data_IF_134363871907
#
_entry.id   IF_134363871907
#
_cell.length_a   1.000
_cell.length_b   1.000
_cell.length_c   1.000
_cell.angle_alpha   90.00
_cell.angle_beta   90.00
_cell.angle_gamma   90.00
#
_symmetry.space_group_name_H-M   'P 1'
#
loop_
_entity.id
_entity.type
_entity.pdbx_description
1 polymer ?
#
# COMPACT_ATOMS: atom_id res chain seq x y z
N UNK A 1 -14.83 -13.35 13.67
CA UNK A 1 -15.56 -12.73 14.11
C UNK A 1 -16.54 -11.42 15.30
N UNK A 2 -15.56 -12.42 16.39
CA UNK A 2 -15.90 -11.85 17.64
C UNK A 2 -15.39 -10.27 17.95
N UNK A 3 -14.48 -10.52 17.63
CA UNK A 3 -13.33 -8.33 17.62
C UNK A 3 -14.52 -7.81 16.72
N UNK A 4 -14.90 -7.67 15.86
CA UNK A 4 -15.74 -7.29 14.88
C UNK A 4 -16.88 -6.83 15.56
N UNK A 5 -17.42 -7.58 15.89
CA UNK A 5 -18.95 -7.49 16.63
C UNK A 5 -19.00 -6.99 18.14
N UNK A 6 -17.73 -7.12 18.98
CA UNK A 6 -16.99 -6.02 19.80
C UNK A 6 -16.75 -4.47 19.47
N UNK A 7 -16.86 -4.47 18.35
CA UNK A 7 -16.32 -3.02 17.84
C UNK A 7 -14.84 -2.56 17.94
N UNK A 8 -13.79 -4.43 17.57
CA UNK A 8 -12.60 -4.31 17.46
C UNK A 8 -12.46 -3.90 15.90
N UNK A 9 -11.14 -3.80 15.74
CA UNK A 9 -10.44 -3.95 14.61
C UNK A 9 -9.28 -5.01 13.98
N UNK A 10 -9.58 -5.48 12.98
CA UNK A 10 -8.81 -6.57 12.42
C UNK A 10 -7.54 -6.15 11.32
N UNK A 11 -6.25 -6.58 11.45
CA UNK A 11 -5.63 -6.23 10.28
C UNK A 11 -5.82 -7.18 9.60
N UNK A 12 -5.58 -7.48 8.40
CA UNK A 12 -5.35 -8.04 7.19
C UNK A 12 -4.67 -8.15 6.08
N UNK A 13 -3.49 -8.88 5.62
CA UNK A 13 -2.50 -8.59 4.35
C UNK A 13 -3.74 -9.29 2.96
N UNK A 14 -4.45 -8.34 2.49
CA UNK A 14 -5.24 -9.09 1.55
C UNK A 14 -4.74 -9.93 -0.06
N UNK A 15 -3.43 -9.31 -0.03
CA UNK A 15 -2.75 -10.17 -1.24
C UNK A 15 -2.53 -11.32 -0.52
N UNK A 16 -2.12 -12.04 0.37
CA UNK A 16 -2.16 -13.48 0.76
C UNK A 16 -0.64 -13.88 0.87
N UNK A 17 -0.04 -12.85 0.35
CA UNK A 17 1.37 -13.54 0.33
C UNK A 17 2.28 -12.25 0.11
N UNK A 18 3.56 -12.58 0.48
CA UNK A 18 4.70 -11.45 0.22
C UNK A 18 5.44 -11.56 -1.57
N UNK A 19 5.39 -10.04 -2.38
CA UNK A 19 6.61 -10.08 -3.25
C UNK A 19 7.50 -9.08 -2.85
N UNK A 20 8.22 -9.24 -3.74
CA UNK A 20 9.62 -8.46 -3.88
C UNK A 20 9.59 -6.92 -4.73
N UNK A 21 8.47 -7.07 -5.20
CA UNK A 21 7.63 -5.96 -6.55
C UNK A 21 6.67 -5.15 -5.73
N UNK A 22 6.63 -4.14 -6.46
CA UNK A 22 5.88 -2.66 -6.60
C UNK A 22 4.91 -2.90 -6.46
N UNK A 23 3.67 -3.79 -6.79
CA UNK A 23 2.36 -3.53 -7.58
C UNK A 23 1.41 -4.41 -6.83
N UNK A 24 0.43 -3.73 -6.79
CA UNK A 24 -0.64 -4.03 -6.19
C UNK A 24 -1.08 -5.65 -7.04
N UNK A 25 -1.24 -6.83 -6.25
CA UNK A 25 -1.77 -7.77 -6.73
C UNK A 25 -3.21 -8.30 -6.37
N UNK A 26 -3.74 -8.98 -7.30
CA UNK A 26 -5.46 -9.07 -6.79
C UNK A 26 -5.75 -9.60 -5.48
N UNK A 27 -6.53 -9.03 -4.82
CA UNK A 27 -6.58 -9.16 -3.89
C UNK A 27 -7.55 -10.46 -3.24
N UNK A 28 -7.48 -11.16 -1.98
CA UNK A 28 -7.73 -12.82 -1.94
C UNK A 28 -9.01 -12.49 -0.84
N UNK A 29 -9.81 -12.98 -1.17
CA UNK A 29 -11.62 -13.31 -0.63
C UNK A 29 -11.53 -13.27 1.04
N UNK A 30 -10.57 -13.46 1.46
CA UNK A 30 -10.38 -13.55 3.27
C UNK A 30 -10.97 -12.09 3.56
N UNK A 31 -10.66 -11.12 3.43
CA UNK A 31 -11.45 -9.53 3.81
C UNK A 31 -13.05 -9.81 4.10
N UNK A 32 -13.35 -9.85 2.48
CA UNK A 32 -14.59 -9.99 2.33
C UNK A 32 -15.40 -10.96 3.09
N UNK A 33 -14.84 -12.50 2.73
CA UNK A 33 -15.51 -13.06 3.81
C UNK A 33 -15.74 -13.16 5.67
N UNK A 34 -14.23 -12.09 5.61
CA UNK A 34 -14.47 -12.06 7.38
C UNK A 34 -15.78 -10.84 7.69
N UNK A 35 -15.81 -9.94 6.51
CA UNK A 35 -17.07 -8.49 7.01
C UNK A 35 -18.42 -9.14 6.72
N UNK A 36 -18.54 -9.73 5.41
CA UNK A 36 -20.20 -9.93 5.54
C UNK A 36 -20.18 -11.36 6.37
N UNK A 37 -19.03 -12.86 6.77
CA UNK A 37 -19.64 -13.06 7.88
C UNK A 37 -19.89 -12.71 9.34
N UNK A 38 -19.48 -11.39 9.36
CA UNK A 38 -19.61 -10.49 10.78
C UNK A 38 -20.97 -10.25 10.51
N UNK A 39 -21.31 -9.90 9.22
CA UNK A 39 -23.05 -9.23 8.65
C UNK A 39 -24.03 -9.96 8.98
N UNK A 40 -23.55 -11.36 8.69
CA UNK A 40 -24.32 -12.56 8.88
C UNK A 40 -25.10 -13.00 10.28
N UNK A 41 -23.97 -12.44 11.08
CA UNK A 41 -23.56 -13.06 12.50
C UNK A 41 -24.83 -11.37 13.48
N UNK A 42 -24.54 -10.60 12.56
CA UNK A 42 -25.14 -9.39 13.57
C UNK A 42 -25.16 -8.46 12.77
N UNK A 43 -26.54 -8.18 11.65
CA UNK A 43 -26.74 -7.80 10.62
C UNK A 43 -26.97 -5.82 11.30
N UNK A 44 -26.46 -5.35 12.25
CA UNK A 44 -26.77 -4.11 12.62
C UNK A 44 -25.17 -3.99 12.80
N UNK A 45 -24.31 -4.77 12.53
CA UNK A 45 -22.51 -3.75 12.15
C UNK A 45 -22.70 -3.17 11.36
N UNK A 46 -21.79 -1.37 11.40
CA UNK A 46 -21.63 -1.20 10.48
C UNK A 46 -19.94 -1.10 9.98
N UNK A 47 -19.53 -2.22 9.32
CA UNK A 47 -18.43 -2.72 9.13
C UNK A 47 -17.31 -1.69 8.51
N UNK A 48 -16.17 -1.11 8.31
CA UNK A 48 -15.77 -0.38 7.79
C UNK A 48 -14.32 -0.82 7.09
N UNK A 49 -13.57 -1.27 6.07
CA UNK A 49 -12.76 -1.18 5.26
C UNK A 49 -11.83 -0.03 5.23
N UNK A 50 -10.56 0.21 5.77
CA UNK A 50 -9.46 1.26 5.95
C UNK A 50 -8.39 0.32 5.02
N UNK A 51 -8.47 1.42 3.72
CA UNK A 51 -6.66 0.37 3.08
C UNK A 51 -5.57 1.28 3.21
N UNK A 52 -4.44 0.41 3.73
CA UNK A 52 -3.33 0.68 4.47
C UNK A 52 -2.14 0.06 3.48
N UNK A 53 -1.48 1.17 2.46
CA UNK A 53 -0.33 0.97 2.11
C UNK A 53 0.80 0.92 2.89
N UNK A 54 1.77 0.38 2.77
CA UNK A 54 3.16 -0.19 3.26
C UNK A 54 3.81 0.13 2.26
N UNK A 55 5.09 0.83 2.58
CA UNK A 55 6.26 0.65 1.38
C UNK A 55 7.50 0.51 2.03
N UNK A 56 8.61 -0.22 1.54
CA UNK A 56 10.05 -0.51 1.55
C UNK A 56 10.90 0.36 1.11
N UNK A 57 11.68 1.28 1.70
CA UNK A 57 13.03 1.52 0.79
C UNK A 57 13.91 0.34 -0.27
N UNK A 58 14.00 -0.70 1.15
CA UNK A 58 14.79 -2.09 0.86
C UNK A 58 13.99 -2.66 1.56
N UNK A 59 14.01 -4.11 0.74
CA UNK A 59 13.23 -5.24 0.63
C UNK A 59 14.08 -6.31 1.72
N UNK A 60 15.84 -6.25 1.57
CA UNK A 60 16.86 -7.35 2.15
C UNK A 60 17.47 -6.19 2.79
N UNK A 61 17.48 -5.27 3.14
CA UNK A 61 18.06 -4.48 4.35
C UNK A 61 17.37 -3.95 5.67
N UNK A 62 18.75 -4.19 6.39
CA UNK A 62 17.83 -3.73 7.83
C UNK A 62 17.67 -2.59 8.62
N UNK A 63 18.33 -1.75 7.71
CA UNK A 63 18.45 -0.29 7.68
C UNK A 63 17.91 0.42 6.81
N UNK A 64 16.66 -0.17 6.33
CA UNK A 64 15.05 0.53 5.86
C UNK A 64 14.17 1.34 5.87
N UNK A 65 13.95 2.82 5.39
CA UNK A 65 12.44 3.40 5.55
C UNK A 65 11.21 2.46 5.42
N UNK A 66 10.56 2.73 6.33
CA UNK A 66 9.32 1.85 5.95
C UNK A 66 8.01 3.41 5.87
N UNK A 67 7.55 3.53 4.93
CA UNK A 67 6.25 4.46 4.44
C UNK A 67 4.96 3.64 4.61
N UNK A 68 4.22 4.18 6.06
CA UNK A 68 2.85 3.50 6.01
C UNK A 68 1.89 4.78 5.63
N UNK A 69 0.87 5.00 4.65
CA UNK A 69 -0.42 5.07 4.53
C UNK A 69 -1.35 5.25 4.23
N UNK A 70 -2.46 6.11 5.10
CA UNK A 70 -3.95 5.54 5.32
C UNK A 70 -4.68 6.05 4.29
N UNK A 71 -5.55 5.45 4.14
CA UNK A 71 -6.61 5.36 2.90
C UNK A 71 -7.87 6.10 3.93
N UNK A 72 -9.12 6.20 2.80
CA UNK A 72 -10.06 6.70 3.50
C UNK A 72 -10.88 5.38 3.63
N UNK A 73 -11.29 5.34 4.28
CA UNK A 73 -12.57 4.30 4.39
C UNK A 73 -13.85 4.25 3.91
N UNK A 74 -13.88 2.70 3.99
CA UNK A 74 -14.40 2.44 2.50
C UNK A 74 -15.74 1.20 3.38
N UNK A 75 -16.99 2.14 3.31
CA UNK A 75 -18.27 0.94 4.34
C UNK A 75 -18.66 0.02 3.36
N UNK A 76 -18.75 -1.26 4.35
CA UNK A 76 -19.30 -2.34 3.61
C UNK A 76 -21.10 -2.24 3.69
N UNK A 77 -20.93 -2.49 2.06
CA UNK A 77 -22.36 -2.59 1.73
C UNK A 77 -22.85 -4.27 2.49
N UNK A 78 -24.46 -4.04 3.32
CA UNK A 78 -24.76 -5.28 4.03
C UNK A 78 -25.34 -6.16 2.68
N UNK A 79 -25.76 -5.48 1.64
CA UNK A 79 -25.76 -7.05 0.29
C UNK A 79 -24.71 -8.04 0.21
N UNK A 80 -24.28 -8.89 0.31
CA UNK A 80 -23.28 -9.85 0.29
C UNK A 80 -22.52 -10.25 -1.49
N UNK A 81 -23.66 -9.57 -2.09
CA UNK A 81 -23.60 -9.71 -3.44
C UNK A 81 -22.57 -8.87 -4.37
N UNK A 82 -22.62 -7.73 -3.38
CA UNK A 82 -21.20 -6.45 -3.77
C UNK A 82 -19.72 -6.99 -3.40
N UNK A 83 -19.66 -7.67 -2.84
CA UNK A 83 -18.14 -8.76 -2.53
C UNK A 83 -16.83 -8.15 -3.43
N UNK A 84 -17.43 -8.45 -4.88
CA UNK A 84 -16.69 -8.18 -5.78
C UNK A 84 -16.19 -6.70 -6.14
N UNK A 85 -17.58 -5.95 -6.21
CA UNK A 85 -17.36 -4.32 -6.14
C UNK A 85 -16.63 -4.04 -4.43
N UNK A 86 -16.57 -4.28 -3.55
CA UNK A 86 -15.92 -4.06 -2.47
C UNK A 86 -13.78 -4.36 -2.85
N UNK A 87 -14.23 -5.88 -3.17
CA UNK A 87 -12.77 -6.29 -3.23
C UNK A 87 -12.44 -5.12 -4.70
N UNK A 88 -12.91 -4.48 -5.24
CA UNK A 88 -12.55 -3.83 -6.46
C UNK A 88 -12.22 -2.08 -6.40
N UNK A 89 -13.13 -2.00 -4.98
CA UNK A 89 -12.52 -0.39 -4.31
C UNK A 89 -11.40 -0.42 -3.64
N UNK A 90 -11.30 -1.91 -2.72
CA UNK A 90 -9.98 -1.87 -2.32
C UNK A 90 -8.91 -1.52 -2.69
N UNK A 91 -8.94 -2.68 -3.90
CA UNK A 91 -7.37 -2.54 -4.87
C UNK A 91 -7.30 -1.29 -5.69
N UNK A 92 -8.46 -0.68 -5.97
CA UNK A 92 -8.26 0.98 -6.47
C UNK A 92 -7.34 1.97 -5.47
N UNK A 93 -8.17 1.42 -4.01
CA UNK A 93 -7.51 2.87 -3.41
C UNK A 93 -6.47 1.82 -2.96
N UNK A 94 -5.52 0.83 -2.40
CA UNK A 94 -4.58 0.65 -2.43
C UNK A 94 -3.20 1.06 -3.75
N UNK A 95 -3.99 0.89 -4.82
CA UNK A 95 -3.11 1.34 -6.18
C UNK A 95 -3.07 3.04 -6.17
N UNK A 96 -3.80 3.49 -5.24
CA UNK A 96 -3.91 5.20 -4.95
C UNK A 96 -2.90 5.64 -3.83
N UNK A 97 -2.54 4.51 -3.40
CA UNK A 97 -1.46 4.61 -1.66
C UNK A 97 -0.39 4.33 -2.05
N UNK A 98 0.14 3.68 -2.78
CA UNK A 98 1.47 3.09 -3.14
C UNK A 98 1.85 3.39 -4.64
N UNK A 99 3.48 3.00 -4.58
CA UNK A 99 3.72 2.79 -5.76
C UNK A 99 3.67 1.83 -6.43
N UNK A 100 2.63 1.74 -7.85
CA UNK A 100 2.19 0.48 -8.65
C UNK A 100 3.33 0.61 -9.99
N UNK A 101 4.30 -0.10 -10.22
CA UNK A 101 5.07 -0.34 -11.19
C UNK A 101 4.71 -1.35 -11.42
N UNK A 102 3.57 -1.33 -13.07
CA UNK A 102 3.81 -2.91 -14.10
C UNK A 102 4.78 -4.02 -13.89
N UNK A 103 4.72 -5.10 -13.88
CA UNK A 103 5.51 -6.23 -14.05
C UNK A 103 6.01 -6.28 -15.53
N UNK A 104 5.43 -5.20 -16.65
CA UNK A 104 6.12 -6.23 -17.58
C UNK A 104 7.33 -5.13 -18.29
N UNK A 105 7.34 -3.69 -16.91
CA UNK A 105 8.69 -2.71 -17.05
C UNK A 105 8.99 -2.51 -15.49
N UNK A 106 8.90 -3.41 -14.60
CA UNK A 106 9.55 -3.51 -13.05
C UNK A 106 10.69 -3.34 -13.19
N UNK A 107 11.75 -3.88 -13.67
CA UNK A 107 13.36 -3.95 -13.72
C UNK A 107 13.63 -2.78 -14.67
N UNK A 108 13.26 -2.16 -15.35
CA UNK A 108 13.92 -0.79 -15.93
C UNK A 108 13.57 0.16 -15.54
N UNK A 109 12.35 0.23 -15.28
CA UNK A 109 11.68 1.38 -14.50
C UNK A 109 12.39 1.18 -12.95
N UNK A 110 12.11 0.15 -12.29
CA UNK A 110 13.18 0.36 -11.10
C UNK A 110 14.33 0.63 -11.10
N UNK A 111 15.11 0.54 -11.68
CA UNK A 111 16.63 0.55 -11.90
C UNK A 111 16.75 2.09 -12.23
N UNK A 112 15.99 2.38 -13.03
CA UNK A 112 15.72 3.92 -13.57
C UNK A 112 15.32 5.23 -12.46
N UNK A 113 14.44 4.74 -11.57
CA UNK A 113 14.45 5.36 -9.87
C UNK A 113 15.27 5.47 -9.43
N UNK A 114 16.16 4.26 -9.43
CA UNK A 114 17.06 4.04 -8.30
C UNK A 114 18.90 4.92 -9.01
N UNK A 115 19.16 4.94 -10.34
CA UNK A 115 19.65 5.28 -10.45
C UNK A 115 19.77 7.24 -10.58
N UNK A 116 18.40 7.68 -10.57
CA UNK A 116 18.06 8.65 -10.57
C UNK A 116 17.69 9.37 -8.70
N UNK A 117 17.87 8.55 -7.60
CA UNK A 117 17.77 8.60 -6.60
C UNK A 117 16.33 9.10 -6.17
N UNK A 118 15.53 8.74 -6.69
CA UNK A 118 14.44 8.86 -6.86
C UNK A 118 13.42 7.77 -5.79
N UNK A 119 13.01 8.70 -4.22
CA UNK A 119 12.47 8.03 -3.24
C UNK A 119 10.88 6.96 -4.00
N UNK A 120 11.65 5.84 -4.06
CA UNK A 120 10.92 4.86 -4.26
C UNK A 120 9.37 4.45 -3.43
N UNK A 121 9.80 4.52 -2.42
CA UNK A 121 8.67 5.04 -1.06
C UNK A 121 7.49 6.28 -1.31
N UNK A 122 8.13 7.16 -2.17
CA UNK A 122 7.15 8.25 -1.88
C UNK A 122 6.43 8.32 -3.88
N UNK A 123 5.28 7.63 -3.89
CA UNK A 123 4.52 7.58 -5.02
C UNK A 123 4.36 8.92 -5.75
N UNK A 124 4.09 9.84 -5.21
CA UNK A 124 4.38 11.34 -5.82
C UNK A 124 5.42 11.33 -6.65
N UNK A 125 6.59 11.35 -5.98
CA UNK A 125 7.78 11.58 -6.83
C UNK A 125 8.23 10.87 -7.82
N UNK A 126 7.73 9.63 -7.56
CA UNK A 126 7.72 8.02 -8.47
C UNK A 126 7.19 8.74 -9.86
N UNK A 127 5.60 8.95 -9.41
CA UNK A 127 4.81 9.50 -10.76
C UNK A 127 5.22 10.56 -11.47
N UNK A 128 5.66 11.83 -10.66
CA UNK A 128 6.65 13.43 -11.47
C UNK A 128 7.97 12.71 -11.99
N UNK A 129 8.74 11.94 -11.50
CA UNK A 129 9.35 11.36 -12.10
C UNK A 129 9.69 10.37 -13.69
N UNK A 130 8.40 9.62 -13.71
CA UNK A 130 7.87 9.34 -14.95
C UNK A 130 7.03 9.75 -15.54
N UNK A 131 6.70 10.76 -15.26
CA UNK A 131 5.51 11.94 -16.25
C UNK A 131 6.54 12.62 -17.19
N UNK A 132 7.98 12.69 -16.89
CA UNK A 132 9.25 13.55 -17.62
C UNK A 132 8.91 15.04 -17.07
N UNK A 133 8.06 15.25 -16.06
CA UNK A 133 7.89 16.54 -15.94
C UNK A 133 9.45 17.31 -14.87
N UNK A 134 9.74 18.42 -15.53
CA UNK A 134 10.87 19.02 -14.59
C UNK A 134 10.65 18.73 -13.14
N UNK A 135 11.90 18.34 -12.35
CA UNK A 135 11.85 18.42 -10.70
C UNK A 135 12.09 19.63 -10.31
N UNK A 136 10.82 20.36 -9.16
CA UNK A 136 10.76 21.24 -9.02
C UNK A 136 11.63 21.53 -7.72
N UNK A 137 11.76 20.01 -7.07
CA UNK A 137 12.32 19.74 -5.79
C UNK A 137 13.73 19.60 -5.53
N UNK A 138 14.43 20.55 -4.69
CA UNK A 138 15.54 20.06 -4.63
C UNK A 138 15.67 19.02 -3.93
N UNK A 139 16.41 18.05 -4.30
CA UNK A 139 16.49 16.71 -3.38
C UNK A 139 17.51 16.97 -2.43
N UNK A 140 16.93 17.00 -1.65
CA UNK A 140 17.50 17.39 0.21
C UNK A 140 18.95 15.69 -0.17
N UNK A 141 19.97 15.84 -0.44
CA UNK A 141 20.88 15.24 -0.35
C UNK A 141 21.54 14.54 0.77
N UNK A 142 20.53 13.10 1.12
CA UNK A 142 20.97 12.14 1.78
C UNK A 142 22.57 12.12 2.22
N UNK A 143 23.17 12.50 1.26
CA UNK A 143 24.48 12.80 1.12
C UNK A 143 25.00 13.26 2.81
N UNK A 144 24.27 14.01 3.54
CA UNK A 144 25.14 14.95 4.45
C UNK A 144 24.74 14.07 5.86
N UNK A 145 24.05 12.91 6.04
CA UNK A 145 24.25 11.91 7.10
C UNK A 145 24.92 10.97 6.53
N UNK A 146 25.54 10.54 5.97
CA UNK A 146 26.49 9.46 5.46
C UNK A 146 27.90 10.14 5.88
N UNK A 147 28.17 11.63 6.01
CA UNK A 147 29.35 11.75 6.67
C UNK A 147 29.13 12.18 7.92
N UNK A 148 28.16 12.58 8.46
CA UNK A 148 28.49 12.59 9.94
C UNK A 148 28.45 11.04 10.44
N UNK A 149 28.00 10.13 9.95
CA UNK A 149 28.51 8.54 10.56
C UNK A 149 29.76 8.34 10.52
N UNK A 150 30.29 9.03 9.77
CA UNK A 150 32.05 7.95 9.36
C UNK A 150 33.07 8.86 10.53
N UNK A 151 32.68 9.56 11.28
CA UNK A 151 33.39 10.34 12.10
C UNK A 151 33.38 9.72 13.57
N UNK A 152 32.53 8.83 13.87
CA UNK A 152 32.66 8.17 15.23
C UNK A 152 33.96 7.07 15.35
#
# INVERSE_FOLDING_TARGET
NQVLQQNGSVLIFAEGNHSLVRNIRPLSKGFTRMAYGALAECPELNPMVIPVGIQYSAHKRSAGMVRITLGKSIPVDPDPTQALKLTKQVEQALKTLVVDIPDATYPETLTNLLENQVDVTNKQEVEHFLSGKPTTYQVKSFGSLRNKLMKI
#
